data_IF_605975179777
#
_entry.id   IF_605975179777
#
_cell.length_a   1.000
_cell.length_b   1.000
_cell.length_c   1.000
_cell.angle_alpha   90.00
_cell.angle_beta   90.00
_cell.angle_gamma   90.00
#
_symmetry.space_group_name_H-M   'P 1'
#
loop_
_entity.id
_entity.type
_entity.pdbx_description
1 polymer ?
#
# COMPACT_ATOMS: atom_id res chain seq x y z
N UNK A 1 -5.65 10.14 -19.31
CA UNK A 1 -4.67 11.09 -17.65
C UNK A 1 -3.96 10.19 -17.15
N UNK A 2 -2.76 10.71 -16.64
CA UNK A 2 -2.16 10.13 -15.63
C UNK A 2 -2.42 9.97 -14.21
N UNK A 3 -2.94 8.41 -13.81
CA UNK A 3 -3.55 8.29 -12.56
C UNK A 3 -2.33 8.64 -11.56
N UNK A 4 -2.42 9.84 -10.94
CA UNK A 4 -1.09 9.94 -9.76
C UNK A 4 -1.69 9.49 -8.77
N UNK A 5 -0.99 9.30 -7.84
CA UNK A 5 -1.81 8.92 -6.56
C UNK A 5 -1.77 9.70 -5.06
N UNK A 6 -2.66 9.43 -4.62
CA UNK A 6 -3.12 10.78 -3.67
C UNK A 6 -1.94 11.05 -2.48
N UNK A 7 -1.28 9.75 -2.67
CA UNK A 7 -0.24 9.77 -1.01
C UNK A 7 0.81 8.76 -1.64
N UNK A 8 2.01 9.13 -1.54
CA UNK A 8 3.66 8.26 -1.80
C UNK A 8 3.88 8.11 -0.42
N UNK A 9 3.94 6.74 -0.28
CA UNK A 9 4.65 6.48 1.18
C UNK A 9 6.02 5.68 0.67
N UNK A 10 7.19 5.27 1.64
CA UNK A 10 8.55 4.94 2.04
C UNK A 10 8.27 3.50 2.13
N UNK A 11 8.87 2.58 1.44
CA UNK A 11 8.66 1.19 1.82
C UNK A 11 9.08 1.10 3.48
N UNK A 12 9.84 1.85 3.92
CA UNK A 12 10.61 1.89 5.35
C UNK A 12 9.57 1.92 6.39
N UNK A 13 8.40 2.56 6.27
CA UNK A 13 7.36 2.66 6.93
C UNK A 13 6.57 1.78 6.98
N UNK A 14 6.63 1.04 5.66
CA UNK A 14 5.79 -0.51 5.64
C UNK A 14 6.81 -1.85 6.38
N UNK A 15 7.66 -1.42 7.02
CA UNK A 15 8.14 -2.80 7.53
C UNK A 15 7.54 -3.26 8.77
N UNK A 16 7.67 -5.13 8.42
CA UNK A 16 6.73 -5.67 9.52
C UNK A 16 7.08 -5.23 10.88
N UNK A 17 7.91 -4.62 11.23
CA UNK A 17 7.82 -4.02 12.93
C UNK A 17 6.88 -2.82 12.85
N UNK A 18 7.28 -1.86 11.66
CA UNK A 18 6.54 -0.31 12.02
C UNK A 18 5.13 -0.76 11.52
N UNK A 19 4.63 -1.80 10.47
CA UNK A 19 3.51 -2.29 10.33
C UNK A 19 2.01 -2.99 11.98
N UNK A 20 3.35 -3.78 12.41
CA UNK A 20 3.01 -4.30 13.97
C UNK A 20 3.10 -3.12 14.86
N UNK A 21 3.77 -2.26 14.89
CA UNK A 21 4.15 -1.27 15.63
C UNK A 21 2.96 0.29 15.73
N UNK A 22 1.91 -0.65 14.65
CA UNK A 22 0.43 0.53 14.56
C UNK A 22 -0.12 0.68 13.06
N UNK A 23 1.61 0.73 12.49
CA UNK A 23 1.07 1.34 11.07
C UNK A 23 0.08 0.73 10.27
N UNK A 24 -0.31 -0.82 10.38
CA UNK A 24 -1.50 -1.28 9.96
C UNK A 24 -2.83 -0.18 9.93
N UNK A 25 -3.37 0.21 11.33
CA UNK A 25 -4.14 0.93 11.32
C UNK A 25 -4.04 2.65 10.06
N UNK A 26 -2.86 2.61 9.61
CA UNK A 26 -3.01 3.49 8.41
C UNK A 26 -2.57 2.94 7.57
N UNK A 27 -2.20 2.45 6.95
CA UNK A 27 -1.83 1.44 5.78
C UNK A 27 -2.16 -0.02 5.61
N UNK A 28 -3.27 -0.13 6.00
CA UNK A 28 -3.90 -1.41 5.47
C UNK A 28 -3.58 -2.29 4.19
N UNK A 29 -3.99 -1.41 3.55
CA UNK A 29 -3.76 -1.51 2.29
C UNK A 29 -2.93 0.09 1.22
N UNK A 30 -2.16 -0.89 0.00
CA UNK A 30 -1.22 0.30 -0.87
C UNK A 30 -0.78 -0.11 -2.20
N UNK A 31 -0.35 0.26 -2.38
CA UNK A 31 -0.56 -0.37 -3.94
C UNK A 31 1.14 0.01 -3.95
N UNK A 32 1.97 -1.08 -4.31
CA UNK A 32 3.40 -1.53 -5.03
C UNK A 32 3.44 -1.08 -5.99
N UNK A 33 5.06 -1.44 -6.03
CA UNK A 33 5.89 -0.28 -7.15
C UNK A 33 5.58 -1.57 -8.77
N UNK A 34 4.86 -2.43 -8.70
CA UNK A 34 4.30 -3.23 -9.99
C UNK A 34 3.33 -3.20 -10.36
N UNK A 35 2.84 -2.18 -9.70
CA UNK A 35 0.92 -1.35 -9.37
C UNK A 35 -0.11 -2.62 -9.23
N UNK A 36 0.32 -3.41 -7.88
CA UNK A 36 -0.79 -4.03 -7.40
C UNK A 36 -1.15 -3.68 -5.76
N UNK A 37 -2.47 -3.60 -6.09
CA UNK A 37 -2.88 -3.72 -4.41
C UNK A 37 -2.43 -4.89 -3.54
N UNK A 38 -1.58 -4.69 -2.71
CA UNK A 38 -1.26 -5.39 -1.34
C UNK A 38 -1.79 -5.13 -0.23
N UNK A 39 -2.36 -6.02 0.99
CA UNK A 39 -3.00 -6.16 2.04
C UNK A 39 -2.25 -6.75 2.75
N UNK A 40 -1.88 -5.80 4.27
CA UNK A 40 -1.24 -6.79 5.60
C UNK A 40 -2.54 -7.37 6.13
N UNK A 41 -1.88 -8.46 6.33
CA UNK A 41 -2.19 -9.66 7.15
C UNK A 41 -1.79 -9.93 8.28
N UNK A 42 -1.14 -8.74 9.07
CA UNK A 42 -0.68 -9.35 10.29
C UNK A 42 0.84 -9.86 10.33
N UNK A 43 1.38 -10.39 9.60
CA UNK A 43 2.12 -11.36 9.43
C UNK A 43 3.34 -10.83 8.15
N UNK A 44 2.28 -9.95 7.54
CA UNK A 44 3.03 -10.08 5.69
C UNK A 44 2.19 -9.30 5.13
N UNK A 45 2.13 -9.22 3.51
CA UNK A 45 1.77 -8.31 2.69
C UNK A 45 1.17 -9.68 1.52
N UNK A 46 -0.10 -9.81 1.44
CA UNK A 46 -0.55 -10.40 0.13
C UNK A 46 -1.27 -9.66 -0.78
N UNK A 47 -0.71 -10.18 -2.37
CA UNK A 47 -1.29 -9.26 -3.56
C UNK A 47 -2.66 -10.09 -3.31
N UNK A 48 -3.92 -8.99 -3.89
CA UNK A 48 -5.54 -9.10 -3.61
C UNK A 48 -5.58 -8.72 -4.91
N UNK A 49 -5.01 -8.17 -5.62
CA UNK A 49 -6.38 -7.36 -7.40
C UNK A 49 -4.85 -6.88 -8.02
N UNK A 50 -4.45 -6.82 -9.21
CA UNK A 50 -3.90 -5.29 -9.91
C UNK A 50 -4.36 -4.39 -9.90
N UNK A 51 -4.05 -2.98 -9.63
CA UNK A 51 -4.37 -1.62 -8.89
C UNK A 51 -4.88 -1.58 -10.21
N UNK A 52 -6.21 -0.91 -10.35
CA UNK A 52 -7.28 0.11 -10.84
C UNK A 52 -7.37 1.44 -11.25
N UNK A 53 -7.55 2.15 -11.87
CA UNK A 53 -7.71 4.07 -12.15
C UNK A 53 -7.88 4.41 -10.63
N UNK A 54 -8.89 3.87 -10.63
CA UNK A 54 -9.77 4.61 -8.66
C UNK A 54 -8.99 4.10 -7.56
N UNK A 55 -8.01 2.97 -7.71
CA UNK A 55 -7.38 2.38 -6.46
C UNK A 55 -6.41 3.95 -6.45
N UNK A 56 -5.73 4.01 -6.94
CA UNK A 56 -4.78 5.18 -6.84
C UNK A 56 -5.15 6.80 -6.27
N UNK A 57 -6.53 6.63 -5.90
CA UNK A 57 -7.28 7.62 -5.73
C UNK A 57 -7.37 6.98 -4.07
N UNK A 58 -7.66 6.03 -3.50
CA UNK A 58 -8.02 5.48 -2.49
C UNK A 58 -6.81 5.02 -1.39
N UNK A 59 -5.97 4.17 -2.11
CA UNK A 59 -4.85 4.12 -1.44
C UNK A 59 -3.63 4.42 -1.72
N UNK A 60 -2.68 4.17 -0.75
CA UNK A 60 -0.95 4.89 -0.77
C UNK A 60 -0.23 4.49 -1.89
N UNK A 61 0.94 4.82 -2.69
CA UNK A 61 1.71 3.95 -3.34
C UNK A 61 2.91 3.69 -2.79
N UNK A 62 3.86 2.84 -2.95
CA UNK A 62 4.77 2.74 -2.20
C UNK A 62 6.06 3.29 -3.11
N UNK A 63 7.09 4.18 -2.96
CA UNK A 63 7.81 4.80 -3.50
C UNK A 63 9.31 4.39 -2.84
#
# INVERSE_FOLDING_TARGET
>A
MKNEPKTTISRQELSNLKMVAGNEKKYQKVIDSDGKVIEWVGIGWIEIKAAEPNDYNLYPVIV
#
